data_IF_751705194373
#
_entry.id   IF_751705194373
#
_cell.length_a   1.000
_cell.length_b   1.000
_cell.length_c   1.000
_cell.angle_alpha   90.00
_cell.angle_beta   90.00
_cell.angle_gamma   90.00
#
_symmetry.space_group_name_H-M   'P 1'
#
loop_
_entity.id
_entity.type
_entity.pdbx_description
1 polymer ?
#
# COMPACT_ATOMS: atom_id res chain seq x y z
N UNK A 1 26.19 14.15 -3.51
CA UNK A 1 25.58 14.54 -4.27
C UNK A 1 23.99 14.70 -4.71
N UNK A 2 23.85 16.01 -4.74
CA UNK A 2 21.88 16.42 -4.12
C UNK A 2 21.01 15.28 -4.91
N UNK A 3 20.63 14.46 -4.57
CA UNK A 3 19.13 13.72 -5.02
C UNK A 3 18.21 14.56 -5.07
N UNK A 4 18.56 16.17 -5.81
CA UNK A 4 17.33 17.00 -6.28
C UNK A 4 16.88 16.28 -7.74
N UNK A 5 16.00 14.92 -8.17
CA UNK A 5 15.44 14.89 -8.86
C UNK A 5 14.27 15.03 -9.02
N UNK A 6 14.36 15.78 -9.78
CA UNK A 6 12.84 16.81 -10.16
C UNK A 6 11.83 15.96 -11.01
N UNK A 7 12.87 14.34 -11.51
CA UNK A 7 11.77 13.68 -11.95
C UNK A 7 11.21 12.61 -11.61
N UNK A 8 11.80 12.26 -10.06
CA UNK A 8 10.67 11.83 -8.88
C UNK A 8 9.80 12.29 -8.29
N UNK A 9 9.89 13.33 -7.62
CA UNK A 9 8.83 14.16 -6.90
C UNK A 9 7.69 14.24 -8.18
N UNK A 10 8.49 14.31 -9.46
CA UNK A 10 7.01 14.62 -10.46
C UNK A 10 6.55 13.31 -10.94
N UNK A 11 7.11 12.13 -10.95
CA UNK A 11 6.91 10.68 -10.52
C UNK A 11 5.61 10.35 -9.53
N UNK A 12 5.97 10.86 -8.25
CA UNK A 12 5.18 10.96 -7.40
C UNK A 12 4.04 11.74 -7.29
N UNK A 13 3.79 12.73 -7.59
CA UNK A 13 2.77 13.91 -7.76
C UNK A 13 2.16 13.55 -8.92
N UNK A 14 2.38 12.59 -9.83
CA UNK A 14 1.63 12.17 -11.12
C UNK A 14 0.99 10.90 -10.54
N UNK A 15 1.72 10.04 -10.00
CA UNK A 15 0.87 9.24 -9.54
C UNK A 15 -0.06 8.95 -8.48
N UNK A 16 -0.27 10.56 -7.80
CA UNK A 16 -0.98 11.32 -6.67
C UNK A 16 -2.20 12.11 -7.68
N UNK A 17 -1.76 12.17 -8.49
CA UNK A 17 -2.98 13.21 -9.11
C UNK A 17 -4.27 12.46 -10.37
N UNK A 18 -4.03 10.99 -10.17
CA UNK A 18 -5.13 9.83 -10.41
C UNK A 18 -6.02 9.89 -9.47
N UNK A 19 -5.59 10.06 -8.32
CA UNK A 19 -6.81 10.31 -6.99
C UNK A 19 -7.32 10.83 -7.23
N UNK A 20 -7.59 11.87 -7.43
CA UNK A 20 -8.17 13.05 -7.08
C UNK A 20 -9.71 13.29 -7.85
N UNK A 21 -10.05 12.93 -8.99
CA UNK A 21 -11.08 12.35 -9.92
C UNK A 21 -12.44 12.16 -9.22
N UNK A 22 -13.77 12.75 -8.97
CA UNK A 22 -14.78 12.40 -8.11
C UNK A 22 -14.98 11.74 -9.50
N UNK A 23 -15.66 10.56 -8.95
CA UNK A 23 -16.11 9.14 -9.82
C UNK A 23 -17.67 9.99 -10.69
N UNK A 24 -17.20 9.47 -11.77
CA UNK A 24 -18.60 9.60 -12.86
C UNK A 24 -19.65 9.00 -12.80
N UNK A 25 -19.34 7.84 -12.15
CA UNK A 25 -20.99 6.53 -11.49
C UNK A 25 -21.27 7.37 -10.03
N UNK A 26 -22.91 6.93 -10.13
CA UNK A 26 -23.18 7.05 -8.64
C UNK A 26 -23.30 5.81 -8.17
N UNK A 27 -23.71 5.32 -6.61
CA UNK A 27 -23.50 4.50 -5.72
C UNK A 27 -24.65 4.15 -6.60
N UNK A 28 -25.86 4.87 -6.82
CA UNK A 28 -27.06 3.49 -7.29
C UNK A 28 -26.78 2.90 -8.26
N UNK A 29 -25.96 3.88 -9.64
CA UNK A 29 -25.38 2.75 -11.02
C UNK A 29 -24.56 1.75 -10.80
N UNK A 30 -23.62 1.99 -9.65
CA UNK A 30 -22.45 0.90 -8.89
C UNK A 30 -23.77 -0.28 -8.16
N UNK A 31 -24.20 0.37 -7.25
CA UNK A 31 -25.71 -0.64 -6.78
C UNK A 31 -26.35 -1.57 -8.28
N UNK A 32 -26.92 -1.33 -8.81
CA UNK A 32 -27.22 -1.81 -9.80
C UNK A 32 -26.67 -2.98 -10.93
N UNK A 33 -24.75 -2.35 -11.03
CA UNK A 33 -24.00 -2.90 -11.41
C UNK A 33 -24.05 -4.27 -11.08
N UNK A 34 -23.76 -4.10 -9.41
CA UNK A 34 -23.45 -5.61 -9.07
C UNK A 34 -24.98 -6.16 -8.59
N UNK A 35 -25.97 -5.85 -9.04
CA UNK A 35 -27.79 -6.47 -9.25
C UNK A 35 -27.18 -7.39 -10.59
N UNK A 36 -26.81 -6.94 -11.39
CA UNK A 36 -26.60 -7.55 -12.79
C UNK A 36 -25.52 -8.76 -12.62
N UNK A 37 -24.25 -8.02 -12.13
CA UNK A 37 -23.48 -9.01 -11.72
C UNK A 37 -23.78 -10.57 -10.82
N UNK A 38 -25.01 -10.34 -9.93
CA UNK A 38 -25.33 -11.37 -9.10
C UNK A 38 -26.50 -12.10 -9.86
N UNK A 39 -26.99 -11.54 -11.03
CA UNK A 39 -27.68 -12.32 -12.29
C UNK A 39 -26.75 -13.19 -13.06
N UNK A 40 -25.58 -12.81 -13.18
CA UNK A 40 -24.73 -12.91 -14.36
C UNK A 40 -24.20 -14.31 -13.63
N UNK A 41 -24.29 -14.53 -12.29
CA UNK A 41 -23.39 -15.32 -11.77
C UNK A 41 -24.78 -16.43 -11.21
N UNK A 42 -25.92 -16.31 -11.48
CA UNK A 42 -27.02 -17.21 -11.61
C UNK A 42 -27.64 -17.07 -9.92
N UNK A 43 -27.81 -15.95 -9.77
CA UNK A 43 -28.69 -15.60 -8.68
C UNK A 43 -29.67 -15.04 -8.81
N UNK A 44 -30.90 -15.06 -7.48
CA UNK A 44 -31.95 -14.31 -7.53
C UNK A 44 -31.41 -12.94 -6.87
N UNK A 45 -31.02 -11.85 -7.41
CA UNK A 45 -30.90 -10.44 -6.51
C UNK A 45 -31.60 -10.29 -5.13
N UNK A 46 -32.94 -10.53 -5.21
CA UNK A 46 -34.61 -10.26 -5.18
C UNK A 46 -34.57 -11.23 -3.49
N UNK A 47 -33.71 -12.26 -3.69
CA UNK A 47 -34.26 -13.09 -2.15
C UNK A 47 -33.75 -12.41 -1.28
N UNK A 48 -34.39 -12.52 0.17
CA UNK A 48 -34.24 -11.76 1.22
C UNK A 48 -32.95 -11.54 1.27
N UNK A 49 -31.80 -12.70 1.44
CA UNK A 49 -30.39 -12.21 1.91
C UNK A 49 -29.67 -11.70 1.08
N UNK A 50 -30.46 -11.32 -0.66
CA UNK A 50 -29.76 -10.49 -1.08
C UNK A 50 -30.25 -9.09 -1.74
N UNK A 51 -31.30 -8.74 -1.29
CA UNK A 51 -31.65 -7.60 -0.77
C UNK A 51 -30.51 -6.40 -0.74
N UNK A 52 -30.15 -6.38 0.28
CA UNK A 52 -28.89 -5.48 0.87
C UNK A 52 -27.76 -6.01 0.11
N UNK A 53 -27.45 -6.41 -0.15
CA UNK A 53 -25.87 -7.06 -1.00
C UNK A 53 -25.47 -6.17 -1.80
N UNK A 54 -26.12 -5.43 -2.87
CA UNK A 54 -25.72 -4.68 -3.76
C UNK A 54 -24.86 -3.55 -2.69
N UNK A 55 -25.84 -2.56 -2.10
CA UNK A 55 -25.60 -1.68 -1.12
C UNK A 55 -23.97 -1.94 -0.50
N UNK A 56 -24.53 -3.16 0.59
CA UNK A 56 -23.39 -3.47 1.30
C UNK A 56 -22.20 -3.53 0.51
N UNK A 57 -22.02 -3.97 -0.61
CA UNK A 57 -20.93 -4.30 -1.85
C UNK A 57 -20.47 -2.96 -1.79
N UNK A 58 -21.46 -1.68 -2.46
CA UNK A 58 -20.46 -0.75 -3.00
C UNK A 58 -20.00 0.15 -1.30
N UNK A 59 -20.81 -0.14 -0.67
CA UNK A 59 -20.02 0.49 0.88
C UNK A 59 -18.74 -0.11 1.53
N UNK A 60 -18.93 -1.47 1.26
CA UNK A 60 -17.38 -2.11 1.72
C UNK A 60 -16.32 -1.49 0.86
N UNK A 61 -16.88 -1.46 -0.85
CA UNK A 61 -15.41 -1.11 -1.78
C UNK A 61 -15.55 0.29 -1.53
N UNK A 62 -15.60 1.08 -1.01
CA UNK A 62 -15.78 2.63 -0.64
C UNK A 62 -14.31 2.72 0.57
N UNK A 63 -14.76 1.74 1.25
CA UNK A 63 -13.43 1.36 2.66
C UNK A 63 -12.35 0.26 1.97
N UNK A 64 -12.18 -0.49 0.62
CA UNK A 64 -11.73 -1.06 0.40
C UNK A 64 -10.54 -0.45 -0.89
N UNK A 65 -10.97 0.79 -1.42
CA UNK A 65 -10.31 1.46 -2.17
C UNK A 65 -10.51 3.02 -1.57
N UNK A 66 -10.41 3.54 -0.26
CA UNK A 66 -10.50 4.67 0.04
C UNK A 66 -9.23 5.22 -0.27
N UNK A 67 -8.04 4.37 -0.60
CA UNK A 67 -6.52 5.14 -0.82
C UNK A 67 -6.32 5.83 -1.82
N UNK A 68 -7.58 6.19 -2.94
CA UNK A 68 -7.71 6.65 -4.36
C UNK A 68 -8.04 8.28 -3.65
N UNK A 69 -8.60 8.24 -2.95
CA UNK A 69 -9.38 9.67 -2.04
C UNK A 69 -8.03 10.42 -0.85
N UNK A 70 -7.11 9.33 -0.62
CA UNK A 70 -5.95 10.49 0.44
C UNK A 70 -4.74 10.37 -0.08
N UNK A 71 -4.00 11.32 0.79
CA UNK A 71 -2.54 11.67 0.12
C UNK A 71 -1.99 11.16 1.36
N UNK A 72 -0.93 10.39 0.89
CA UNK A 72 0.00 9.26 1.21
C UNK A 72 1.20 10.46 1.99
N UNK A 73 1.25 11.60 1.40
CA UNK A 73 2.70 12.31 1.55
C UNK A 73 1.92 13.32 2.41
N UNK A 74 0.84 14.13 2.50
CA UNK A 74 0.62 14.95 3.86
C UNK A 74 0.29 14.31 5.05
N UNK A 75 0.13 13.19 5.23
CA UNK A 75 0.61 12.85 6.84
C UNK A 75 2.28 12.87 7.45
N UNK A 76 2.90 12.40 6.58
CA UNK A 76 4.34 12.68 6.96
C UNK A 76 4.97 13.82 6.81
N UNK A 77 4.34 15.22 6.70
CA UNK A 77 4.51 16.34 6.64
C UNK A 77 4.98 16.61 8.57
N UNK A 78 4.08 15.82 9.39
CA UNK A 78 4.58 15.83 11.10
C UNK A 78 5.43 14.78 11.00
N UNK A 79 6.27 15.77 10.82
CA UNK A 79 8.03 15.25 11.96
C UNK A 79 8.25 15.96 12.97
N UNK A 80 9.30 15.40 13.72
CA UNK A 80 10.03 15.86 14.64
C UNK A 80 11.29 16.16 14.31
N UNK A 81 11.48 17.27 14.73
CA UNK A 81 13.05 17.81 14.18
C UNK A 81 14.27 17.48 15.28
N UNK A 82 13.80 16.87 16.18
CA UNK A 82 14.89 16.43 17.03
C UNK A 82 15.28 14.87 17.15
N UNK A 83 16.41 14.72 16.60
CA UNK A 83 16.82 13.03 16.60
C UNK A 83 17.97 12.71 17.82
N UNK A 84 18.50 13.85 18.59
CA UNK A 84 19.24 13.56 19.39
C UNK A 84 20.44 13.21 18.95
N UNK A 85 21.06 12.74 17.49
CA UNK A 85 22.13 12.36 17.32
C UNK A 85 21.86 10.77 17.00
N UNK A 86 20.63 10.10 16.82
CA UNK A 86 20.25 9.14 16.11
C UNK A 86 20.23 9.11 14.84
N UNK A 87 21.26 8.47 14.15
CA UNK A 87 21.91 8.63 13.30
C UNK A 87 21.62 7.33 12.04
N UNK A 88 21.06 5.78 13.20
CA UNK A 88 21.00 4.35 12.53
C UNK A 88 19.69 4.47 12.14
N UNK A 89 19.57 2.79 11.45
CA UNK A 89 18.11 2.66 11.26
C UNK A 89 16.72 2.45 12.08
N UNK A 90 15.54 3.11 11.85
CA UNK A 90 14.88 2.97 12.64
C UNK A 90 13.73 1.87 12.00
N UNK A 91 13.05 0.49 12.32
CA UNK A 91 12.77 -0.16 11.90
C UNK A 91 11.17 -0.19 12.48
N UNK A 92 9.83 -0.54 11.83
CA UNK A 92 8.93 -1.13 11.95
C UNK A 92 8.30 -2.26 11.48
N UNK A 93 7.94 -3.40 11.86
CA UNK A 93 8.02 -4.32 10.95
C UNK A 93 6.56 -5.13 11.39
N UNK A 94 5.67 -6.26 10.58
CA UNK A 94 4.54 -6.68 11.13
C UNK A 94 3.61 -5.56 10.53
N UNK A 95 3.61 -5.04 10.13
CA UNK A 95 2.71 -3.60 9.85
C UNK A 95 1.47 -4.58 9.20
N UNK A 96 0.10 -4.82 9.52
CA UNK A 96 -0.44 -5.49 8.40
C UNK A 96 -1.11 -5.11 7.73
N UNK A 97 -1.05 -5.80 6.30
CA UNK A 97 -1.78 -5.18 4.70
C UNK A 97 -2.65 -5.72 3.99
N UNK A 98 -3.79 -4.84 3.84
CA UNK A 98 -5.07 -5.81 3.17
C UNK A 98 -5.00 -4.75 2.27
N UNK A 99 -4.93 -5.51 0.74
CA UNK A 99 -4.64 -4.97 -0.56
C UNK A 99 -5.19 -5.76 -1.04
N UNK A 100 -6.08 -5.42 -2.23
CA UNK A 100 -6.59 -5.96 -3.78
C UNK A 100 -5.37 -6.02 -4.91
N UNK A 101 -5.79 -6.92 -6.11
CA UNK A 101 -4.83 -7.23 -6.92
C UNK A 101 -5.49 -6.63 -8.28
N UNK A 102 -5.05 -5.92 -8.46
CA UNK A 102 -5.64 -5.07 -9.91
C UNK A 102 -6.04 -5.87 -11.28
N UNK A 103 -5.56 -7.10 -11.21
CA UNK A 103 -5.90 -8.05 -11.98
C UNK A 103 -7.64 -8.99 -11.74
N UNK A 104 -7.50 -8.85 -10.81
CA UNK A 104 -8.96 -9.99 -10.40
C UNK A 104 -9.71 -9.34 -9.36
N UNK A 105 -9.12 -8.32 -8.71
CA UNK A 105 -9.91 -7.67 -7.62
C UNK A 105 -10.13 -8.39 -5.99
N UNK A 106 -9.14 -9.18 -6.26
CA UNK A 106 -8.76 -10.59 -5.09
C UNK A 106 -8.62 -10.12 -3.89
N UNK A 107 -8.31 -10.14 -2.82
CA UNK A 107 -7.84 -9.44 -1.72
C UNK A 107 -6.27 -10.10 -1.59
N UNK A 108 -5.25 -9.03 -1.38
CA UNK A 108 -3.72 -9.68 -0.91
C UNK A 108 -3.65 -9.49 0.61
N UNK A 109 -3.02 -10.02 1.33
CA UNK A 109 -3.43 -10.36 3.11
C UNK A 109 -1.68 -10.54 2.67
N UNK A 110 -1.29 -9.53 4.09
CA UNK A 110 -0.25 -10.14 4.41
C UNK A 110 0.56 -8.60 5.57
N UNK A 111 1.92 -9.32 5.63
CA UNK A 111 2.84 -7.75 6.41
C UNK A 111 3.61 -7.03 5.50
N UNK A 112 3.40 -6.04 6.26
CA UNK A 112 4.79 -4.90 5.31
C UNK A 112 5.76 -4.68 6.41
N UNK A 113 7.02 -4.71 6.34
CA UNK A 113 7.96 -3.77 6.83
C UNK A 113 8.57 -2.61 6.61
N UNK A 114 9.11 -1.84 7.22
CA UNK A 114 9.65 -0.30 6.83
C UNK A 114 10.67 -0.43 7.49
N UNK A 115 11.84 0.01 6.88
CA UNK A 115 12.98 0.47 7.61
C UNK A 115 13.12 2.38 7.06
N UNK A 116 14.01 2.91 7.62
CA UNK A 116 14.60 4.57 7.36
C UNK A 116 15.90 5.10 8.23
N UNK A 117 16.52 5.45 7.93
CA UNK A 117 17.78 6.18 8.23
C UNK A 117 17.33 7.44 8.60
N UNK A 118 17.22 8.67 9.53
CA UNK A 118 16.81 9.97 9.09
C UNK A 118 18.06 10.84 8.70
N UNK A 119 17.23 11.81 8.17
CA UNK A 119 18.47 12.85 7.64
C UNK A 119 18.67 13.88 9.09
N UNK A 120 17.80 14.70 8.90
CA UNK A 120 17.40 15.79 9.99
C UNK A 120 15.91 15.63 11.25
N UNK A 121 15.15 14.79 10.88
CA UNK A 121 14.19 14.63 11.11
C UNK A 121 13.55 13.02 11.29
N UNK A 122 12.98 12.69 12.69
CA UNK A 122 12.05 11.37 12.42
C UNK A 122 11.10 11.65 12.31
N UNK A 123 9.94 10.63 11.99
CA UNK A 123 8.87 10.76 12.00
C UNK A 123 8.03 9.57 12.43
N UNK A 124 6.94 9.84 13.18
CA UNK A 124 5.96 9.48 14.07
C UNK A 124 5.31 7.84 13.44
N UNK A 125 5.66 6.56 14.03
CA UNK A 125 5.88 5.09 13.85
C UNK A 125 4.50 5.17 12.94
N UNK A 126 3.15 5.66 13.48
CA UNK A 126 1.83 5.00 12.90
C UNK A 126 1.82 6.19 11.60
N UNK A 127 2.65 7.29 11.14
CA UNK A 127 2.84 7.63 9.89
C UNK A 127 3.24 6.58 8.63
N UNK A 128 4.44 6.22 9.54
CA UNK A 128 4.91 4.75 8.24
C UNK A 128 3.59 3.67 8.05
N UNK A 129 2.87 3.15 9.01
CA UNK A 129 1.78 2.53 9.23
C UNK A 129 0.88 3.06 8.12
N UNK A 130 0.33 4.57 8.09
CA UNK A 130 -0.71 4.62 7.15
C UNK A 130 -0.36 5.07 6.03
N UNK A 131 0.92 5.53 6.01
CA UNK A 131 1.23 5.28 4.53
C UNK A 131 1.26 3.84 4.00
N UNK A 132 1.41 2.96 4.02
CA UNK A 132 1.10 1.40 3.79
C UNK A 132 -0.51 1.28 3.66
N UNK A 133 -0.94 1.87 4.13
CA UNK A 133 -2.69 1.66 4.65
C UNK A 133 -3.34 2.60 3.22
N UNK A 134 -2.69 3.76 3.15
CA UNK A 134 -2.90 4.62 1.68
C UNK A 134 -2.91 3.99 0.85
N UNK A 135 -1.78 3.37 0.34
CA UNK A 135 -1.50 2.29 -1.27
C UNK A 135 -2.27 1.22 -1.06
N UNK A 136 -1.88 0.46 0.37
CA UNK A 136 -2.67 -0.41 0.24
C UNK A 136 -4.01 -0.52 -0.09
N UNK A 137 -4.88 0.50 -0.19
CA UNK A 137 -6.42 0.56 0.19
C UNK A 137 -6.95 1.29 -1.51
N UNK A 138 -6.28 0.78 -2.61
CA UNK A 138 -5.87 1.26 -3.96
C UNK A 138 -6.12 -0.43 -4.63
N UNK A 139 -6.19 -0.75 -5.83
CA UNK A 139 -5.91 -1.42 -6.68
C UNK A 139 -4.31 -1.75 -7.34
N UNK A 140 -3.69 -2.92 -6.59
CA UNK A 140 -2.38 -2.89 -6.80
C UNK A 140 -1.88 -4.18 -7.45
N UNK A 141 -0.35 -4.15 -8.08
CA UNK A 141 0.64 -4.94 -8.25
C UNK A 141 1.55 -5.13 -6.72
N UNK A 142 1.56 -6.23 -5.94
CA UNK A 142 2.78 -6.07 -4.71
C UNK A 142 4.02 -5.15 -5.55
N UNK A 143 4.71 -5.25 -6.43
CA UNK A 143 5.74 -4.57 -6.92
C UNK A 143 5.53 -3.20 -7.01
N UNK A 144 4.53 -2.74 -7.67
CA UNK A 144 4.21 -1.32 -7.67
C UNK A 144 3.78 -0.40 -6.27
N UNK A 145 3.40 -1.40 -5.52
CA UNK A 145 2.76 -1.44 -3.61
C UNK A 145 4.25 -0.87 -2.86
N UNK A 146 4.93 -1.55 -3.08
CA UNK A 146 6.05 -2.05 -2.30
C UNK A 146 7.25 -0.78 -2.53
N UNK A 147 7.51 -0.52 -4.33
CA UNK A 147 7.70 0.73 -4.78
C UNK A 147 7.54 2.20 -4.70
N UNK A 148 5.90 2.18 -4.46
CA UNK A 148 5.44 3.38 -4.20
C UNK A 148 5.48 3.86 -2.58
N UNK A 149 5.21 2.83 -1.29
CA UNK A 149 5.55 3.22 -0.06
C UNK A 149 6.76 3.54 0.04
N UNK A 150 7.92 2.98 -0.84
CA UNK A 150 9.54 3.59 -0.15
C UNK A 150 9.51 4.68 -0.79
N UNK A 151 8.78 5.20 -2.05
CA UNK A 151 9.48 6.18 -2.39
C UNK A 151 8.61 7.74 -2.27
N UNK A 152 7.17 7.52 -1.63
CA UNK A 152 7.01 8.21 -0.72
C UNK A 152 7.71 8.54 0.57
N UNK A 153 8.22 7.56 1.26
CA UNK A 153 8.44 7.73 2.25
C UNK A 153 10.03 8.25 2.22
N UNK A 154 11.07 7.96 1.13
CA UNK A 154 12.03 8.83 0.70
C UNK A 154 12.15 10.11 0.27
N UNK A 155 10.86 10.38 -0.41
CA UNK A 155 11.38 11.82 -0.42
C UNK A 155 10.32 12.89 0.42
N UNK A 156 9.50 12.71 0.84
CA UNK A 156 8.53 13.07 1.73
C UNK A 156 9.61 13.49 3.35
N UNK A 157 10.28 12.43 3.93
CA UNK A 157 10.97 12.12 5.05
C UNK A 157 12.67 12.74 4.74
N UNK A 158 12.76 13.04 3.33
CA UNK A 158 14.40 13.31 3.29
C UNK A 158 15.00 12.44 3.80
N UNK A 159 14.74 11.14 3.88
CA UNK A 159 16.00 10.17 4.34
C UNK A 159 17.45 10.24 3.81
N UNK A 160 18.11 9.89 4.07
CA UNK A 160 19.69 8.78 4.04
C UNK A 160 19.12 7.79 3.16
N UNK A 161 18.01 7.11 3.26
CA UNK A 161 17.74 5.89 3.22
C UNK A 161 16.56 5.19 3.64
N UNK A 162 15.66 4.40 2.72
CA UNK A 162 14.65 3.82 2.80
C UNK A 162 14.28 1.82 2.24
N UNK A 163 13.89 1.19 3.25
CA UNK A 163 13.69 -0.11 3.12
C UNK A 163 12.68 -0.51 3.56
N UNK A 164 11.72 -1.28 2.11
CA UNK A 164 10.23 -1.65 2.43
C UNK A 164 10.10 -3.15 2.00
N UNK A 165 9.99 -4.43 2.88
CA UNK A 165 9.60 -5.39 2.43
C UNK A 165 8.25 -5.66 2.02
N UNK A 166 7.10 -6.57 1.05
CA UNK A 166 6.00 -6.81 1.93
C UNK A 166 5.83 -8.23 1.48
N UNK A 167 5.65 -9.16 2.18
CA UNK A 167 5.01 -10.44 2.53
C UNK A 167 3.67 -10.81 2.35
N UNK A 168 3.30 -11.30 0.88
CA UNK A 168 1.79 -11.33 0.94
C UNK A 168 1.02 -12.51 0.28
N UNK A 169 -0.15 -13.22 0.80
CA UNK A 169 -0.87 -14.17 0.60
C UNK A 169 -1.98 -13.69 -0.89
N UNK A 170 -1.86 -13.91 -1.95
CA UNK A 170 -2.85 -13.52 -3.35
C UNK A 170 -4.30 -14.40 -3.09
N UNK A 171 -5.14 -13.90 -2.51
CA UNK A 171 -6.51 -14.99 -2.66
C UNK A 171 -6.57 -15.66 -4.55
N UNK A 172 -5.97 -14.93 -5.17
CA UNK A 172 -6.45 -14.63 -6.88
C UNK A 172 -5.75 -15.91 -7.41
N UNK A 173 -4.42 -16.35 -5.66
CA UNK A 173 -3.63 -17.65 -6.48
C UNK A 173 -4.26 -18.80 -5.46
N UNK A 174 -5.26 -18.89 -4.23
CA UNK A 174 -5.08 -19.27 -3.11
C UNK A 174 -6.64 -20.05 -3.44
N UNK A 175 -7.44 -19.22 -4.28
CA UNK A 175 -8.61 -19.48 -4.06
C UNK A 175 -9.18 -20.22 -5.09
N UNK A 176 -8.47 -19.68 -5.96
CA UNK A 176 -8.84 -19.91 -7.88
C UNK A 176 -7.51 -20.19 -8.51
N UNK A 177 -7.72 -20.43 -9.66
CA UNK A 177 -6.69 -20.53 -10.50
C UNK A 177 -5.66 -21.84 -10.21
N UNK A 178 -4.25 -21.91 -9.78
CA UNK A 178 -3.51 -22.58 -9.81
C UNK A 178 -3.51 -23.23 -8.16
N UNK A 179 -4.48 -22.75 -7.35
CA UNK A 179 -4.67 -22.89 -5.85
C UNK A 179 -3.75 -23.34 -5.32
N UNK A 180 -2.66 -22.40 -4.60
CA UNK A 180 -1.47 -22.66 -3.89
C UNK A 180 -1.68 -21.92 -3.19
N UNK A 181 -2.39 -22.85 -2.26
CA UNK A 181 -3.00 -22.08 -0.35
C UNK A 181 -1.67 -21.50 0.18
N UNK A 182 -0.59 -22.70 0.49
CA UNK A 182 0.64 -21.64 1.59
C UNK A 182 1.93 -20.61 0.65
N UNK A 183 1.32 -20.14 -0.58
CA UNK A 183 2.01 -20.08 -1.53
C UNK A 183 2.16 -18.10 -1.09
N UNK A 184 3.66 -17.50 -0.56
CA UNK A 184 3.16 -15.87 -0.25
C UNK A 184 4.48 -15.60 -0.85
N UNK A 185 4.19 -13.99 -1.82
CA UNK A 185 5.01 -13.42 -2.58
C UNK A 185 5.93 -12.20 -1.39
N UNK A 186 7.17 -12.20 -1.64
CA UNK A 186 8.05 -11.32 -0.89
C UNK A 186 8.81 -10.67 -1.92
N UNK A 187 8.38 -9.09 -1.62
CA UNK A 187 8.96 -8.22 -2.47
C UNK A 187 9.43 -7.16 -1.55
N UNK A 188 11.16 -6.80 -2.41
CA UNK A 188 11.67 -5.71 -1.25
C UNK A 188 12.06 -4.22 -2.25
N UNK A 189 11.85 -2.87 -1.80
CA UNK A 189 12.64 -1.96 -2.56
C UNK A 189 13.57 -1.26 -1.84
N UNK A 190 14.71 -0.75 -1.89
CA UNK A 190 16.05 -0.07 -1.07
C UNK A 190 15.91 1.26 -1.97
N UNK A 191 16.00 2.39 -1.40
CA UNK A 191 16.73 3.65 -1.48
C UNK A 191 17.00 3.71 -0.73
N UNK A 192 18.65 4.66 -1.67
CA UNK A 192 19.79 5.30 -1.19
C UNK A 192 20.93 4.18 -0.30
N UNK A 193 21.11 4.94 0.92
CA UNK A 193 22.02 3.44 1.87
C UNK A 193 21.77 2.31 1.98
N UNK A 194 20.53 2.09 1.67
CA UNK A 194 19.76 0.62 1.47
C UNK A 194 20.37 0.17 -0.02
N UNK A 195 20.01 1.07 -0.91
CA UNK A 195 20.61 0.19 -1.94
C UNK A 195 21.86 0.70 -2.34
N UNK A 196 22.74 1.03 -1.72
CA UNK A 196 24.41 0.86 -2.10
C UNK A 196 25.33 0.17 -0.94
N UNK A 197 24.46 0.42 0.54
CA UNK A 197 25.84 -0.44 1.26
C UNK A 197 24.18 -1.65 1.80
N UNK A 198 25.46 -3.05 1.34
CA UNK A 198 24.85 -4.55 1.46
C UNK A 198 24.82 -4.71 3.03
N UNK A 199 25.51 -3.81 3.60
CA UNK A 199 25.46 -4.14 5.20
C UNK A 199 24.64 -3.72 5.48
N UNK A 200 23.77 -2.43 5.23
CA UNK A 200 22.83 -2.19 5.72
C UNK A 200 21.38 -3.09 5.41
N UNK A 201 21.33 -3.26 4.39
CA UNK A 201 20.47 -4.50 3.62
C UNK A 201 20.56 -5.77 4.45
N UNK A 202 21.51 -6.89 4.96
CA UNK A 202 21.63 -7.15 5.90
C UNK A 202 21.05 -7.42 7.06
N UNK A 203 21.29 -6.10 7.47
CA UNK A 203 21.05 -5.83 8.95
C UNK A 203 19.31 -5.25 8.64
N UNK A 204 18.96 -5.01 8.34
CA UNK A 204 17.68 -4.87 8.14
C UNK A 204 16.73 -6.18 7.82
N UNK A 205 17.32 -6.77 6.89
CA UNK A 205 16.86 -8.42 6.89
C UNK A 205 16.60 -9.47 7.94
N UNK A 206 18.03 -9.22 8.92
CA UNK A 206 18.42 -9.93 10.34
C UNK A 206 16.76 -9.10 11.32
N UNK A 207 16.66 -7.96 11.40
CA UNK A 207 15.53 -7.34 12.14
C UNK A 207 14.12 -7.99 11.90
N UNK A 208 13.71 -7.99 10.11
CA UNK A 208 12.76 -8.82 9.90
C UNK A 208 12.57 -10.02 9.89
N UNK A 209 13.43 -10.83 9.54
CA UNK A 209 13.21 -12.60 9.95
C UNK A 209 12.93 -12.87 11.31
N UNK A 210 11.63 -13.52 10.81
CA UNK A 210 11.38 -14.63 12.25
C UNK A 210 12.23 -15.38 12.96
#
# INVERSE_FOLDING_TARGET
>A
MSYKNDRYMKLVKDIDKSSQKKPEVTDKQAEEAFRTILKWIGEDPNREGLLETPNRVVKAFKEYFKGYHQDASSDLLKTFGDVEGYDDMGVEKNITLESHCEHHMAPIIGVAHIAYIPNKKVVGLSKLARTVEVFSKRLQTQERLTMQIAKTLMSSLEAKGVAVTIDAAHQCMTMRGIKKEKATTVTNYYLGTFKEDLSYQNRYLRYIAK
#
